data_IF_399252895757
#
_entry.id   IF_399252895757
#
_cell.length_a   1.000
_cell.length_b   1.000
_cell.length_c   1.000
_cell.angle_alpha   90.00
_cell.angle_beta   90.00
_cell.angle_gamma   90.00
#
_symmetry.space_group_name_H-M   'P 1'
#
loop_
_entity.id
_entity.type
_entity.pdbx_description
1 polymer ?
#
# COMPACT_ATOMS: atom_id res chain seq x y z
N UNK A 1 -10.28 -13.31 -12.57
CA UNK A 1 -9.26 -14.71 -13.30
C UNK A 1 -8.57 -15.80 -11.83
N UNK A 2 -8.26 -14.77 -11.09
CA UNK A 2 -8.11 -16.09 -9.82
C UNK A 2 -9.07 -16.42 -8.94
N UNK A 3 -10.18 -16.07 -8.99
CA UNK A 3 -11.62 -16.92 -8.50
C UNK A 3 -11.97 -18.30 -9.33
N UNK A 4 -11.43 -17.68 -10.68
CA UNK A 4 -11.55 -18.68 -11.49
C UNK A 4 -10.89 -20.18 -11.72
N UNK A 5 -9.70 -19.70 -11.22
CA UNK A 5 -8.50 -20.71 -11.40
C UNK A 5 -8.70 -21.07 -10.09
N UNK A 6 -9.03 -20.83 -9.20
CA UNK A 6 -9.26 -21.36 -7.32
C UNK A 6 -10.47 -20.72 -7.00
N UNK A 7 -11.85 -21.43 -7.24
CA UNK A 7 -12.91 -21.25 -7.12
C UNK A 7 -13.09 -21.41 -5.76
N UNK A 8 -12.92 -22.37 -5.32
CA UNK A 8 -13.15 -22.69 -4.12
C UNK A 8 -11.89 -22.17 -2.66
N UNK A 9 -10.99 -21.81 -3.41
CA UNK A 9 -10.10 -20.87 -2.72
C UNK A 9 -10.62 -19.33 -1.45
N UNK A 10 -10.88 -19.48 -0.57
CA UNK A 10 -10.80 -18.50 0.41
C UNK A 10 -9.91 -17.81 0.16
N UNK A 11 -9.81 -16.50 -0.63
CA UNK A 11 -8.79 -15.61 -0.58
C UNK A 11 -7.91 -14.40 0.65
N UNK A 12 -7.09 -15.28 1.31
CA UNK A 12 -6.41 -14.30 2.60
C UNK A 12 -5.39 -13.39 2.24
N UNK A 13 -6.15 -12.40 2.73
CA UNK A 13 -5.21 -10.92 2.59
C UNK A 13 -3.78 -10.89 3.67
N UNK A 14 -2.67 -10.57 3.51
CA UNK A 14 -1.41 -10.71 3.95
C UNK A 14 -1.59 -9.40 4.55
N UNK A 15 -1.95 -8.30 3.99
CA UNK A 15 -2.00 -7.11 4.60
C UNK A 15 -2.55 -6.15 3.75
N UNK A 16 -3.22 -4.87 4.64
CA UNK A 16 -3.57 -3.66 3.73
C UNK A 16 -2.54 -2.20 4.07
N UNK A 17 -2.78 -1.63 2.86
CA UNK A 17 -1.64 -0.71 3.19
C UNK A 17 -2.54 0.88 2.62
N UNK A 18 -2.17 2.12 3.55
CA UNK A 18 -2.59 3.28 3.28
C UNK A 18 -1.21 4.13 3.18
N UNK A 19 -1.79 5.62 2.62
CA UNK A 19 -0.92 6.33 2.69
C UNK A 19 -1.42 7.65 3.30
N UNK A 20 -0.49 8.71 3.39
CA UNK A 20 -1.00 9.53 4.30
C UNK A 20 -0.14 11.18 4.25
N UNK A 21 -0.54 12.35 4.43
CA UNK A 21 0.68 13.48 4.70
C UNK A 21 1.18 13.54 5.83
N UNK A 22 2.04 13.68 6.11
CA UNK A 22 2.93 13.41 7.47
C UNK A 22 2.96 15.48 7.89
N UNK A 23 2.04 15.86 8.46
CA UNK A 23 1.10 17.06 8.80
C UNK A 23 0.38 16.71 10.12
N UNK A 24 0.60 17.91 10.92
CA UNK A 24 -0.19 18.01 12.28
C UNK A 24 -1.46 17.24 12.19
N UNK A 25 -2.38 16.35 12.68
CA UNK A 25 -3.46 16.33 12.69
C UNK A 25 -4.06 15.36 11.51
N UNK A 26 -2.73 14.85 10.72
CA UNK A 26 -3.50 13.42 9.65
C UNK A 26 -1.91 12.84 10.09
N UNK A 27 -1.09 12.39 8.93
CA UNK A 27 0.07 10.83 9.17
C UNK A 27 -0.51 9.67 9.88
N UNK A 28 0.56 9.18 10.17
CA UNK A 28 0.23 7.79 10.35
C UNK A 28 -0.48 7.49 11.47
N UNK A 29 -0.94 8.43 12.62
CA UNK A 29 -1.83 8.08 13.40
C UNK A 29 -3.23 7.94 13.26
N UNK A 30 -3.34 8.76 11.97
CA UNK A 30 -5.10 9.21 12.05
C UNK A 30 -5.33 7.97 10.77
N UNK A 31 -4.20 7.28 10.19
CA UNK A 31 -4.65 6.25 9.21
C UNK A 31 -4.77 4.92 10.37
N UNK A 32 -4.21 5.07 10.89
CA UNK A 32 -3.35 3.72 12.63
C UNK A 32 -4.91 3.65 13.17
N UNK A 33 -5.41 4.73 13.78
CA UNK A 33 -6.88 5.18 14.67
C UNK A 33 -7.53 4.22 14.87
N UNK A 34 -8.60 3.61 13.70
CA UNK A 34 -9.35 2.62 13.43
C UNK A 34 -8.66 1.58 13.98
N UNK A 35 -7.95 0.91 13.39
CA UNK A 35 -6.86 -0.40 13.48
C UNK A 35 -6.67 -0.60 14.97
N UNK A 36 -6.60 0.13 15.54
CA UNK A 36 -6.06 0.38 17.23
C UNK A 36 -7.10 0.46 18.00
N UNK A 37 -8.10 1.34 17.66
CA UNK A 37 -9.33 0.64 18.72
C UNK A 37 -9.56 -0.86 17.94
N UNK A 38 -9.34 -1.17 17.18
CA UNK A 38 -10.07 -2.77 17.27
C UNK A 38 -8.80 -3.90 17.78
N UNK A 39 -7.90 -3.14 18.46
CA UNK A 39 -7.00 -4.16 19.41
C UNK A 39 -5.69 -4.19 18.21
N UNK A 40 -5.36 -3.78 16.94
CA UNK A 40 -3.99 -3.70 16.67
C UNK A 40 -3.09 -2.96 17.46
N UNK A 41 -1.72 -3.96 16.71
CA UNK A 41 -0.77 -3.21 17.78
C UNK A 41 0.57 -3.30 16.89
N UNK A 42 0.59 -1.40 16.78
CA UNK A 42 2.25 -1.18 16.23
C UNK A 42 3.32 -1.86 16.52
N UNK A 43 3.71 -1.75 15.32
CA UNK A 43 5.33 -2.65 15.18
C UNK A 43 6.46 -1.83 15.05
N UNK A 44 7.15 -2.09 14.22
CA UNK A 44 8.28 -1.59 13.57
C UNK A 44 8.24 -0.74 12.65
N UNK A 45 9.05 0.48 12.64
CA UNK A 45 9.22 1.55 12.02
C UNK A 45 10.16 1.07 10.88
N UNK A 46 9.39 1.77 9.33
CA UNK A 46 10.20 1.90 8.30
C UNK A 46 10.85 3.33 7.62
N UNK A 47 11.85 3.20 7.78
CA UNK A 47 12.42 4.89 6.78
C UNK A 47 12.93 4.43 5.12
N UNK A 48 12.23 5.59 4.25
CA UNK A 48 12.45 5.54 3.31
C UNK A 48 12.62 7.06 2.89
N UNK A 49 14.72 7.33 2.88
CA UNK A 49 15.15 8.55 3.16
C UNK A 49 14.99 9.38 1.60
N UNK A 50 15.58 8.50 0.55
CA UNK A 50 15.29 9.03 -0.78
C UNK A 50 13.83 9.25 -1.17
N UNK A 51 12.81 8.53 -1.29
CA UNK A 51 11.51 8.73 -1.42
C UNK A 51 11.10 9.92 0.44
N UNK A 52 11.77 10.36 1.51
CA UNK A 52 11.15 11.36 2.42
C UNK A 52 9.65 10.75 2.70
N UNK A 53 9.96 9.05 2.87
CA UNK A 53 9.04 8.68 3.54
C UNK A 53 9.04 7.70 5.12
N UNK A 54 8.61 7.72 5.81
CA UNK A 54 8.01 7.23 7.09
C UNK A 54 7.25 6.13 7.39
N UNK A 55 7.22 4.98 7.20
CA UNK A 55 6.03 3.69 7.89
C UNK A 55 5.76 3.10 8.77
N UNK A 56 4.52 2.53 9.48
CA UNK A 56 4.82 1.94 10.30
C UNK A 56 3.44 0.95 9.93
N UNK A 57 3.84 -0.04 10.28
CA UNK A 57 3.48 -1.70 10.52
C UNK A 57 2.44 -1.82 11.76
N UNK A 58 1.41 -2.51 11.72
CA UNK A 58 0.46 -2.92 12.99
C UNK A 58 0.23 -4.46 12.55
N UNK A 59 0.63 -5.13 13.87
CA UNK A 59 0.01 -6.54 13.97
C UNK A 59 -1.67 -6.98 14.22
N UNK A 60 -2.61 -7.73 13.80
CA UNK A 60 -3.64 -7.78 13.95
C UNK A 60 -4.09 -8.27 15.01
N UNK A 61 -4.83 -8.47 15.75
CA UNK A 61 -5.24 -9.42 17.57
C UNK A 61 -5.75 -10.94 16.91
N UNK A 62 -5.72 -10.71 15.96
CA UNK A 62 -5.93 -12.40 15.07
C UNK A 62 -5.26 -12.23 14.13
N UNK A 63 -4.78 -13.73 14.10
CA UNK A 63 -3.69 -14.14 12.76
C UNK A 63 -4.68 -14.31 11.41
N UNK A 64 -5.97 -14.76 11.86
CA UNK A 64 -6.35 -14.47 10.28
C UNK A 64 -6.73 -13.11 9.51
N UNK A 65 -6.48 -12.25 10.61
CA UNK A 65 -7.11 -10.97 9.67
C UNK A 65 -5.71 -10.27 9.28
N UNK A 66 -5.73 -9.41 8.21
CA UNK A 66 -4.87 -8.98 7.67
C UNK A 66 -3.69 -8.26 8.41
N UNK A 67 -2.45 -7.82 8.35
CA UNK A 67 -1.54 -6.86 8.95
C UNK A 67 -1.97 -5.47 8.35
N UNK A 68 -1.64 -4.20 8.60
CA UNK A 68 -2.08 -2.79 8.07
C UNK A 68 -1.01 -2.07 7.89
N UNK A 69 -0.06 -1.39 7.07
CA UNK A 69 0.64 -0.61 7.02
C UNK A 69 -0.03 0.78 6.72
N UNK A 70 0.61 1.66 7.52
CA UNK A 70 0.54 3.41 7.13
C UNK A 70 1.87 4.31 7.03
N UNK A 71 1.97 4.41 5.51
CA UNK A 71 2.91 5.25 5.47
C UNK A 71 2.45 7.01 5.29
N UNK A 72 3.50 8.14 5.74
CA UNK A 72 3.21 8.69 5.78
C UNK A 72 4.75 9.42 4.80
N UNK A 73 4.30 11.09 4.29
CA UNK A 73 4.86 11.71 3.58
C UNK A 73 5.83 12.47 4.82
N UNK A 74 7.33 12.97 4.81
CA UNK A 74 7.67 13.95 5.65
C UNK A 74 7.80 15.17 4.91
N UNK A 75 8.05 15.71 6.05
CA UNK A 75 8.27 17.51 5.56
C UNK A 75 9.44 18.06 5.24
N UNK A 76 9.73 17.38 4.02
CA UNK A 76 11.12 17.63 3.24
C UNK A 76 10.83 17.90 1.88
N UNK A 77 9.48 17.75 1.47
CA UNK A 77 9.32 18.57 0.28
C UNK A 77 9.80 19.74 0.57
N UNK A 78 9.35 20.94 -1.00
CA UNK A 78 10.01 22.42 -1.01
C UNK A 78 8.82 23.11 -0.63
N UNK A 79 9.59 23.99 -0.40
CA UNK A 79 8.62 25.07 0.39
C UNK A 79 6.96 25.12 -0.80
N UNK A 80 7.11 25.06 -1.77
CA UNK A 80 6.13 25.22 -2.94
C UNK A 80 5.23 23.81 -2.53
N UNK A 81 5.42 22.62 -2.87
CA UNK A 81 4.44 21.62 -2.66
C UNK A 81 4.17 21.39 -1.33
N UNK A 82 5.05 22.33 -0.10
CA UNK A 82 3.73 22.10 1.42
C UNK A 82 3.13 23.30 1.38
N UNK A 83 2.97 24.21 0.35
CA UNK A 83 2.12 25.09 0.46
C UNK A 83 0.72 24.50 -0.30
N UNK A 84 1.35 23.89 -1.24
CA UNK A 84 0.46 23.27 -2.09
C UNK A 84 -0.85 22.27 -0.94
N UNK A 85 0.06 21.38 -0.11
CA UNK A 85 -0.53 20.26 0.29
C UNK A 85 -1.60 21.06 1.81
N UNK A 86 -1.07 21.92 2.29
CA UNK A 86 -1.65 23.03 3.17
C UNK A 86 -2.97 23.80 2.79
N UNK A 87 -2.94 24.18 1.67
CA UNK A 87 -4.20 24.84 0.82
C UNK A 87 -5.10 23.43 1.18
N UNK A 88 -5.46 22.11 1.04
CA UNK A 88 -6.00 21.31 0.82
C UNK A 88 -6.37 20.60 2.44
N UNK A 89 -5.21 20.27 3.09
CA UNK A 89 -5.13 20.14 4.41
C UNK A 89 -5.87 20.79 5.44
N UNK A 90 -5.91 22.16 5.02
CA UNK A 90 -6.16 23.27 5.66
C UNK A 90 -5.29 23.99 6.78
N UNK A 91 -6.23 24.78 7.70
CA UNK A 91 -5.28 25.38 8.68
C UNK A 91 -5.41 24.24 10.01
N UNK A 92 -4.89 24.54 11.31
CA UNK A 92 -4.95 24.05 12.77
C UNK A 92 -5.30 23.00 12.51
N UNK A 93 -7.15 23.20 12.98
CA UNK A 93 -8.01 22.70 13.02
C UNK A 93 -8.70 21.06 12.04
N UNK A 94 -8.37 22.13 10.88
CA UNK A 94 -9.21 21.03 9.61
C UNK A 94 -8.46 19.86 9.83
N UNK A 95 -7.17 19.23 9.48
CA UNK A 95 -6.63 18.41 9.56
C UNK A 95 -6.74 17.22 10.65
N UNK A 96 -7.40 17.42 11.87
CA UNK A 96 -7.84 16.90 12.70
C UNK A 96 -8.93 16.10 12.54
N UNK A 97 -9.95 17.26 11.62
CA UNK A 97 -11.14 16.40 11.19
C UNK A 97 -11.04 15.03 10.50
N UNK A 98 -10.40 15.83 9.04
CA UNK A 98 -10.24 15.01 8.02
C UNK A 98 -9.18 13.27 8.30
N UNK A 99 -8.47 13.86 9.63
CA UNK A 99 -7.55 12.28 10.04
C UNK A 99 -8.37 11.83 10.77
N UNK A 100 -9.81 12.54 11.70
CA UNK A 100 -10.68 11.33 12.32
C UNK A 100 -11.43 10.64 11.32
N UNK A 101 -11.96 11.34 10.33
CA UNK A 101 -13.14 10.83 9.22
C UNK A 101 -11.88 10.31 8.04
N UNK A 102 -11.09 10.10 7.54
CA UNK A 102 -10.33 10.11 6.43
C UNK A 102 -10.53 8.37 5.90
N UNK A 103 -10.05 7.63 6.56
CA UNK A 103 -10.88 5.90 6.19
C UNK A 103 -12.27 6.02 6.30
N UNK A 104 -13.07 6.02 6.52
CA UNK A 104 -14.93 6.87 6.37
C UNK A 104 -14.85 7.47 5.20
N UNK A 105 -14.39 8.94 5.00
CA UNK A 105 -14.04 9.10 3.29
C UNK A 105 -14.03 7.86 2.44
N UNK A 106 -12.66 7.07 2.79
CA UNK A 106 -12.45 6.61 1.80
C UNK A 106 -13.41 5.49 1.50
N UNK A 107 -14.07 4.45 2.51
CA UNK A 107 -14.89 3.89 2.42
C UNK A 107 -16.11 4.38 1.53
N UNK A 108 -16.60 5.46 1.61
CA UNK A 108 -17.96 6.13 0.97
C UNK A 108 -17.04 6.69 -0.49
N UNK A 109 -15.85 6.68 -1.15
CA UNK A 109 -15.76 6.79 -2.27
C UNK A 109 -15.49 8.33 -2.38
N UNK A 110 -15.44 9.07 -1.16
CA UNK A 110 -15.24 10.38 -1.38
C UNK A 110 -13.85 11.16 -0.97
N UNK A 111 -13.42 12.19 -1.49
CA UNK A 111 -11.71 12.65 -0.65
C UNK A 111 -12.35 13.42 0.24
N UNK A 112 -10.95 13.73 1.59
CA UNK A 112 -11.37 13.78 2.42
C UNK A 112 -11.65 15.36 2.46
N UNK A 113 -10.95 16.33 1.38
CA UNK A 113 -10.94 17.69 0.96
C UNK A 113 -11.52 17.39 -0.63
N UNK A 114 -11.49 19.24 -0.71
CA UNK A 114 -12.07 19.33 -1.99
C UNK A 114 -10.94 19.50 -3.37
N UNK A 115 -11.74 18.91 -4.43
CA UNK A 115 -11.36 18.74 -5.57
C UNK A 115 -9.98 19.19 -6.08
N UNK A 116 -8.89 18.79 -6.27
CA UNK A 116 -7.74 19.63 -6.59
C UNK A 116 -7.86 20.15 -7.96
N UNK A 117 -6.92 21.17 -8.36
CA UNK A 117 -6.40 21.17 -9.53
C UNK A 117 -5.49 20.61 -10.14
N UNK A 118 -5.39 20.72 -11.57
CA UNK A 118 -4.43 19.84 -12.26
C UNK A 118 -2.98 20.62 -11.88
N UNK A 119 -2.62 22.04 -11.64
CA UNK A 119 -1.72 22.48 -11.55
C UNK A 119 -0.58 22.00 -10.49
N UNK A 120 -1.64 21.92 -9.35
CA UNK A 120 -1.49 21.62 -7.97
C UNK A 120 -0.78 20.10 -7.73
N UNK A 121 -1.56 19.43 -8.92
CA UNK A 121 -1.46 17.36 -9.01
C UNK A 121 -0.08 17.38 -9.25
N UNK A 122 0.26 18.47 -10.50
CA UNK A 122 1.37 18.20 -11.53
C UNK A 122 2.42 18.57 -10.71
N UNK A 123 2.14 20.02 -10.20
CA UNK A 123 3.35 20.52 -9.11
C UNK A 123 4.22 19.54 -7.96
N UNK A 124 2.93 18.79 -7.81
CA UNK A 124 2.91 17.88 -6.53
C UNK A 124 4.29 16.46 -7.17
N UNK A 125 3.62 16.29 -8.42
CA UNK A 125 3.79 14.89 -9.61
C UNK A 125 5.46 15.01 -9.60
N UNK A 126 6.21 16.23 -10.10
CA UNK A 126 7.16 16.66 -9.90
C UNK A 126 8.53 16.17 -9.17
N UNK A 127 7.56 16.60 -8.14
CA UNK A 127 8.77 16.40 -6.76
C UNK A 127 8.37 15.03 -5.86
N UNK A 128 7.28 14.59 -6.06
CA UNK A 128 6.79 13.58 -5.23
C UNK A 128 5.21 13.10 -6.10
N UNK A 129 5.83 11.35 -6.52
CA UNK A 129 4.53 10.82 -7.34
C UNK A 129 3.37 10.10 -6.01
N UNK A 130 4.22 10.06 -4.44
CA UNK A 130 3.68 9.71 -3.42
C UNK A 130 2.39 10.97 -2.89
N UNK A 131 3.33 11.84 -3.15
CA UNK A 131 2.22 13.17 -2.79
C UNK A 131 1.69 13.75 -3.41
N UNK A 132 1.57 13.63 -4.53
CA UNK A 132 0.43 13.58 -5.78
C UNK A 132 -0.68 12.66 -5.86
N UNK A 133 -0.68 11.31 -5.12
CA UNK A 133 -1.06 9.86 -5.31
C UNK A 133 -1.89 10.06 -4.37
N UNK A 134 -1.26 11.05 -2.51
CA UNK A 134 -2.00 10.85 -1.77
C UNK A 134 -3.51 11.84 -1.98
N UNK A 135 -2.60 13.12 -3.00
CA UNK A 135 -3.35 14.10 -3.23
C UNK A 135 -4.83 14.17 -4.00
N UNK A 136 -4.72 13.17 -5.09
CA UNK A 136 -6.10 12.45 -5.76
C UNK A 136 -6.58 11.12 -5.23
N UNK A 137 -5.99 10.31 -4.17
CA UNK A 137 -6.80 9.19 -3.42
C UNK A 137 -6.89 9.70 -2.22
N UNK A 138 -6.51 10.31 -1.38
CA UNK A 138 -6.69 10.20 -0.24
C UNK A 138 -6.21 9.41 0.59
N UNK A 139 -7.61 8.81 1.67
CA UNK A 139 -7.12 7.60 2.30
C UNK A 139 -7.63 6.20 1.68
N UNK A 140 -7.86 6.22 0.31
CA UNK A 140 -7.97 5.18 -0.51
C UNK A 140 -7.12 3.83 0.02
N UNK A 141 -7.76 2.98 0.15
CA UNK A 141 -6.48 1.30 0.50
C UNK A 141 -5.63 1.62 -1.07
N UNK A 142 -4.56 1.86 -0.75
CA UNK A 142 -3.12 1.52 -1.56
C UNK A 142 -3.60 0.68 -2.48
N UNK A 143 -3.04 -0.21 -1.63
CA UNK A 143 -3.03 -2.17 -2.57
C UNK A 143 -3.51 -2.84 -1.16
N UNK A 144 -4.47 -3.99 -1.56
CA UNK A 144 -4.69 -5.07 -1.15
C UNK A 144 -3.65 -6.09 -1.21
N UNK A 145 -2.91 -6.91 -0.16
CA UNK A 145 -1.82 -7.96 -0.32
C UNK A 145 -2.43 -9.22 -0.37
N UNK A 146 -2.35 -9.90 -1.37
CA UNK A 146 -2.79 -11.60 -1.54
C UNK A 146 -1.82 -12.86 -0.70
N UNK A 147 -2.42 -13.41 0.22
CA UNK A 147 -1.04 -14.01 0.55
C UNK A 147 -1.46 -15.49 0.28
N UNK A 148 -0.40 -16.19 -0.71
CA UNK A 148 0.07 -16.43 -1.62
C UNK A 148 -0.15 -18.20 -0.90
N UNK A 149 1.02 -18.02 0.14
CA UNK A 149 0.93 -19.01 1.14
C UNK A 149 -0.51 -19.60 1.45
N UNK A 150 -1.75 -19.33 1.50
CA UNK A 150 -2.61 -19.28 1.93
C UNK A 150 -3.87 -19.83 0.89
N UNK A 151 -3.40 -19.67 -0.55
CA UNK A 151 -4.25 -20.31 -1.64
C UNK A 151 -4.04 -21.67 -1.56
N UNK A 152 -5.42 -22.13 -1.41
CA UNK A 152 -5.55 -23.68 -1.40
C UNK A 152 -5.69 -23.94 -2.92
N UNK A 153 -4.84 -25.14 -3.17
CA UNK A 153 -4.37 -26.02 -4.56
C UNK A 153 -3.41 -25.43 -4.94
N UNK A 154 -2.92 -23.84 -4.47
CA UNK A 154 -2.01 -23.60 -5.45
C UNK A 154 -0.29 -23.98 -5.33
N UNK A 155 0.34 -24.26 -6.46
CA UNK A 155 1.30 -24.98 -6.07
C UNK A 155 2.81 -24.05 -6.62
N UNK A 156 3.73 -24.39 -5.94
CA UNK A 156 5.24 -23.60 -6.85
C UNK A 156 5.09 -22.08 -6.44
N UNK A 157 4.56 -21.62 -5.35
CA UNK A 157 4.71 -20.38 -4.56
C UNK A 157 4.69 -18.66 -5.41
N UNK A 158 4.62 -17.84 -5.28
CA UNK A 158 4.47 -16.75 -5.58
C UNK A 158 5.06 -16.62 -6.97
N UNK A 159 6.61 -18.05 -7.52
CA UNK A 159 7.14 -17.41 -9.03
C UNK A 159 6.06 -18.31 -9.80
N UNK A 160 5.23 -19.13 -9.55
CA UNK A 160 4.20 -19.91 -10.16
C UNK A 160 2.96 -18.96 -10.53
N UNK A 161 3.00 -18.40 -9.27
CA UNK A 161 1.60 -17.29 -9.42
C UNK A 161 1.97 -15.86 -10.79
N UNK A 162 2.99 -15.58 -10.55
CA UNK A 162 3.77 -14.32 -11.12
C UNK A 162 3.72 -15.01 -12.53
N UNK A 163 4.23 -15.95 -12.93
CA UNK A 163 4.12 -16.55 -14.28
C UNK A 163 2.94 -16.80 -14.77
N UNK A 164 1.88 -17.40 -14.12
CA UNK A 164 0.47 -17.35 -14.24
C UNK A 164 -0.33 -15.50 -14.74
N UNK A 165 0.16 -14.38 -13.97
CA UNK A 165 -0.71 -13.76 -13.92
C UNK A 165 0.11 -12.94 -15.47
N UNK A 166 1.18 -12.85 -15.58
CA UNK A 166 1.87 -12.68 -16.59
C UNK A 166 1.19 -13.59 -17.96
N UNK A 167 1.17 -14.08 -18.28
CA UNK A 167 0.21 -15.10 -19.18
C UNK A 167 -0.98 -14.84 -19.66
N UNK A 168 -2.04 -14.25 -18.35
CA UNK A 168 -2.83 -13.63 -18.48
C UNK A 168 -3.09 -12.12 -19.22
N UNK A 169 -1.65 -11.72 -19.40
CA UNK A 169 -1.68 -10.00 -19.71
C UNK A 169 -1.61 -9.22 -18.40
N UNK A 170 -1.55 -9.48 -17.04
CA UNK A 170 -1.53 -8.94 -16.14
C UNK A 170 0.40 -8.12 -15.66
N UNK A 171 0.96 -6.82 -16.01
CA UNK A 171 1.74 -6.23 -16.22
C UNK A 171 2.25 -6.41 -14.55
N UNK A 172 3.27 -7.06 -14.47
CA UNK A 172 3.60 -6.93 -13.07
C UNK A 172 4.87 -6.09 -12.79
N UNK A 173 5.14 -5.38 -11.61
CA UNK A 173 6.16 -4.35 -11.06
C UNK A 173 7.50 -4.85 -11.05
N UNK A 174 8.22 -4.49 -12.05
CA UNK A 174 9.83 -5.20 -12.62
C UNK A 174 10.75 -4.45 -12.00
N UNK A 175 10.59 -3.28 -11.36
CA UNK A 175 12.02 -2.44 -10.68
C UNK A 175 12.69 -3.32 -9.65
N UNK A 176 13.32 -3.06 -9.12
CA UNK A 176 14.45 -4.52 -8.80
C UNK A 176 14.23 -6.19 -8.87
N UNK A 177 13.54 -6.09 -9.87
CA UNK A 177 12.84 -7.85 -10.56
C UNK A 177 11.81 -7.98 -10.20
N UNK A 178 10.58 -8.29 -10.77
CA UNK A 178 9.27 -9.12 -10.50
C UNK A 178 9.01 -9.59 -9.24
N UNK A 179 9.90 -10.31 -8.75
CA UNK A 179 10.17 -10.65 -7.01
C UNK A 179 11.05 -10.35 -6.35
N UNK A 180 10.48 -9.27 -5.08
CA UNK A 180 11.44 -8.83 -4.32
C UNK A 180 11.59 -9.53 -2.91
N UNK A 181 12.81 -9.95 -2.27
CA UNK A 181 13.23 -11.08 -1.35
C UNK A 181 13.78 -10.77 -0.49
N UNK A 182 13.53 -10.58 0.57
CA UNK A 182 13.70 -9.75 1.81
C UNK A 182 15.38 -10.74 2.33
N UNK A 183 16.22 -10.07 3.03
CA UNK A 183 17.70 -10.27 2.65
C UNK A 183 17.76 -11.62 3.80
N UNK A 184 16.75 -11.88 4.80
CA UNK A 184 16.44 -13.01 5.43
C UNK A 184 16.19 -14.24 4.39
N UNK A 185 15.17 -14.50 3.31
CA UNK A 185 14.81 -14.74 2.37
C UNK A 185 13.50 -14.98 2.42
N UNK A 186 13.18 -15.02 4.01
CA UNK A 186 11.64 -15.24 4.23
C UNK A 186 10.46 -14.79 3.91
N UNK A 187 10.48 -13.56 3.26
CA UNK A 187 9.32 -12.84 2.96
C UNK A 187 9.67 -12.49 1.64
N UNK A 188 8.82 -13.10 0.03
CA UNK A 188 8.90 -13.05 -0.98
C UNK A 188 7.50 -12.07 -1.55
N UNK A 189 7.64 -10.69 -2.10
CA UNK A 189 6.69 -10.07 -3.02
C UNK A 189 7.16 -9.50 -3.93
N UNK A 190 5.69 -9.37 -4.80
CA UNK A 190 5.71 -9.29 -6.09
C UNK A 190 4.21 -8.01 -6.14
N UNK A 191 3.85 -7.83 -7.17
CA UNK A 191 3.03 -6.22 -7.00
C UNK A 191 2.78 -6.01 -9.04
N UNK A 192 1.42 -5.40 -8.81
CA UNK A 192 0.81 -5.23 -10.47
C UNK A 192 1.59 -4.09 -10.35
N UNK A 193 1.78 -3.39 -12.07
CA UNK A 193 1.83 -1.70 -11.45
C UNK A 193 -0.08 -1.46 -11.23
N UNK A 194 -0.08 -0.42 -10.47
CA UNK A 194 -1.18 0.51 -10.36
C UNK A 194 -2.01 0.76 -11.61
N UNK A 195 -3.71 0.80 -11.52
CA UNK A 195 -4.40 0.97 -12.35
C UNK A 195 -4.20 2.62 -12.55
N UNK A 196 -4.64 3.04 -13.75
CA UNK A 196 -5.23 4.32 -13.82
C UNK A 196 -6.27 4.71 -13.93
N UNK A 197 -6.56 5.49 -13.03
CA UNK A 197 -8.27 5.95 -12.75
C UNK A 197 -8.54 7.59 -13.49
N UNK A 198 -9.87 7.41 -14.41
CA UNK A 198 -10.27 8.69 -15.00
C UNK A 198 -10.23 9.78 -13.80
N UNK A 199 -9.72 10.74 -13.45
CA UNK A 199 -10.00 12.14 -12.51
C UNK A 199 -9.76 13.07 -13.03
N UNK A 200 -11.40 13.72 -12.35
CA UNK A 200 -12.13 15.59 -12.94
C UNK A 200 -11.34 16.19 -12.37
N UNK A 201 -10.51 17.41 -12.37
CA UNK A 201 -9.74 18.37 -11.61
C UNK A 201 -11.03 19.15 -11.00
N UNK A 202 -10.42 20.21 -10.57
CA UNK A 202 -11.69 21.28 -10.09
C UNK A 202 -11.78 22.48 -11.31
N UNK A 203 -11.36 22.13 -12.60
CA UNK A 203 -11.23 22.87 -13.66
C UNK A 203 -11.92 22.60 -14.94
N UNK A 204 -12.17 21.34 -14.85
CA UNK A 204 -12.79 20.59 -15.43
C UNK A 204 -12.28 19.55 -16.56
N UNK A 205 -10.91 19.67 -16.39
CA UNK A 205 -9.65 18.96 -16.95
C UNK A 205 -10.02 17.52 -16.36
N UNK A 206 -10.23 16.26 -17.15
CA UNK A 206 -9.19 14.95 -17.28
C UNK A 206 -8.54 14.34 -17.39
N UNK A 207 -7.58 13.84 -16.13
CA UNK A 207 -6.51 12.97 -16.79
C UNK A 207 -6.91 11.74 -15.86
N UNK A 208 -5.98 10.75 -16.46
CA UNK A 208 -5.59 9.62 -16.24
C UNK A 208 -4.47 9.06 -14.88
N UNK A 209 -5.26 9.36 -13.78
CA UNK A 209 -4.31 9.57 -12.59
C UNK A 209 -3.86 8.12 -12.18
N UNK A 210 -2.87 8.07 -11.10
CA UNK A 210 -2.06 6.24 -10.83
C UNK A 210 -3.42 6.39 -9.31
N UNK A 211 -4.46 4.71 -9.46
CA UNK A 211 -4.83 4.53 -8.62
C UNK A 211 -4.51 3.33 -7.70
N UNK A 212 -4.95 2.59 -7.05
CA UNK A 212 -4.54 1.16 -6.63
C UNK A 212 -3.73 0.04 -7.39
N UNK A 213 -3.25 -0.67 -6.56
CA UNK A 213 -2.41 -1.76 -7.68
C UNK A 213 -3.13 -3.00 -6.16
N UNK A 214 -2.61 -4.38 -6.63
CA UNK A 214 -2.58 -5.66 -6.09
C UNK A 214 -1.19 -5.87 -5.92
N UNK A 215 -0.91 -6.75 -4.33
CA UNK A 215 0.49 -7.14 -4.12
C UNK A 215 0.08 -8.62 -3.93
N UNK A 216 1.16 -8.99 -3.97
CA UNK A 216 1.16 -11.05 -3.64
C UNK A 216 2.44 -11.20 -2.22
N UNK A 217 1.89 -11.68 -1.42
CA UNK A 217 3.23 -12.27 -0.91
C UNK A 217 3.60 -13.56 -0.44
N UNK A 218 4.03 -14.14 -0.32
CA UNK A 218 4.75 -15.55 0.40
C UNK A 218 5.78 -15.02 1.40
N UNK A 219 5.05 -15.80 2.69
CA UNK A 219 5.85 -16.07 4.23
C UNK A 219 6.41 -17.47 4.78
N UNK A 220 7.52 -17.14 4.62
CA UNK A 220 8.81 -18.64 4.39
C UNK A 220 7.91 -19.16 6.14
N UNK A 221 8.08 -20.64 5.87
CA UNK A 221 8.41 -21.11 7.45
C UNK A 221 9.38 -20.49 8.04
N UNK A 222 10.07 -20.43 9.48
CA UNK A 222 11.05 -19.92 10.14
C UNK A 222 11.90 -21.22 10.36
N UNK A 223 13.29 -21.26 10.08
CA UNK A 223 14.04 -22.15 10.32
C UNK A 223 13.54 -22.92 11.47
N UNK A 224 13.76 -22.37 12.40
CA UNK A 224 13.14 -23.06 14.12
C UNK A 224 11.76 -24.35 13.72
N UNK A 225 10.81 -24.04 12.83
CA UNK A 225 9.88 -24.42 12.69
C UNK A 225 9.79 -25.69 11.30
N UNK A 226 10.98 -25.40 10.48
CA UNK A 226 10.87 -25.89 9.28
C UNK A 226 10.86 -28.18 9.38
N UNK A 227 10.69 -28.37 10.45
CA UNK A 227 10.71 -29.79 10.96
C UNK A 227 8.86 -30.10 11.04
N UNK A 228 7.95 -29.35 11.25
CA UNK A 228 6.71 -29.08 10.71
C UNK A 228 6.27 -29.85 10.18
N UNK A 229 4.92 -30.56 10.28
CA UNK A 229 4.22 -30.99 8.93
C UNK A 229 3.56 -29.92 8.02
N UNK A 230 3.26 -29.64 6.80
CA UNK A 230 2.72 -28.98 6.12
C UNK A 230 1.50 -28.61 6.92
N UNK A 231 0.19 -29.65 7.76
CA UNK A 231 -0.79 -29.54 8.71
C UNK A 231 -0.83 -28.33 9.64
N UNK A 232 0.81 -28.79 10.38
CA UNK A 232 0.83 -28.25 11.32
C UNK A 232 1.30 -26.43 11.62
N UNK A 233 1.41 -26.10 10.06
CA UNK A 233 2.23 -25.11 10.27
C UNK A 233 1.14 -23.72 10.32
N UNK A 234 1.11 -22.40 10.80
CA UNK A 234 0.46 -21.89 11.47
C UNK A 234 0.87 -20.63 11.00
N UNK A 235 0.11 -19.50 10.67
CA UNK A 235 0.49 -18.19 10.46
C UNK A 235 2.22 -17.50 11.61
N UNK A 236 1.74 -17.96 12.96
CA UNK A 236 2.64 -17.50 13.82
C UNK A 236 4.17 -17.94 13.70
N UNK A 237 4.00 -19.33 12.67
CA UNK A 237 5.54 -20.16 12.09
C UNK A 237 5.58 -19.88 11.00
N UNK A 238 5.77 -18.41 10.16
CA UNK A 238 6.26 -17.82 9.02
C UNK A 238 6.71 -16.70 9.46
N UNK A 239 7.66 -15.76 8.61
CA UNK A 239 8.44 -14.62 8.95
C UNK A 239 7.24 -13.31 8.77
N UNK A 240 7.13 -12.85 9.82
CA UNK A 240 6.15 -11.57 9.94
C UNK A 240 6.92 -10.36 9.87
N UNK A 241 6.27 -9.66 9.61
CA UNK A 241 6.44 -8.46 9.90
C UNK A 241 7.06 -7.68 8.20
N UNK A 242 7.72 -6.31 8.05
CA UNK A 242 7.93 -5.88 6.58
C UNK A 242 9.42 -5.83 6.04
N UNK A 243 9.78 -5.79 4.91
CA UNK A 243 10.87 -5.57 4.63
C UNK A 243 11.27 -3.97 4.17
N UNK A 244 12.26 -3.43 4.54
CA UNK A 244 12.01 -2.23 4.38
C UNK A 244 12.77 -2.00 2.54
N UNK A 245 13.55 -2.54 2.34
CA UNK A 245 14.30 -3.06 1.08
C UNK A 245 13.45 -3.47 -0.32
N UNK A 246 12.23 -4.25 0.34
CA UNK A 246 11.50 -4.75 -0.90
C UNK A 246 10.12 -3.81 -1.10
N UNK A 247 9.55 -2.70 0.26
CA UNK A 247 8.68 -2.02 0.32
C UNK A 247 9.49 -0.83 -0.20
N UNK A 248 10.44 0.03 -0.67
CA UNK A 248 11.01 0.80 -1.19
C UNK A 248 10.98 0.55 -3.02
N UNK A 249 10.56 -1.02 -3.40
CA UNK A 249 10.72 -1.29 -5.00
C UNK A 249 9.11 -1.16 -5.15
N UNK A 250 8.64 -1.92 -3.79
CA UNK A 250 6.64 -1.97 -4.32
C UNK A 250 5.95 -0.77 -4.29
N UNK A 251 6.80 0.76 -3.66
CA UNK A 251 6.24 2.00 -3.88
C UNK A 251 6.18 1.89 -5.20
N UNK A 252 7.07 1.44 -6.01
CA UNK A 252 7.68 2.40 -7.69
C UNK A 252 6.48 1.55 -8.44
N UNK A 253 4.84 0.86 -7.98
CA UNK A 253 4.39 0.66 -8.46
C UNK A 253 3.31 1.75 -9.14
N UNK A 254 3.21 2.71 -8.21
CA UNK A 254 2.33 3.86 -8.76
C UNK A 254 3.57 4.75 -9.31
N UNK A 255 4.41 4.68 -8.97
CA UNK A 255 5.48 5.44 -10.38
C UNK A 255 5.27 4.96 -12.02
N UNK A 256 5.52 3.65 -12.09
CA UNK A 256 5.02 3.01 -12.86
C UNK A 256 4.44 3.31 -13.89
N UNK A 257 3.30 3.20 -12.86
CA UNK A 257 1.69 3.53 -13.27
C UNK A 257 1.57 5.01 -14.05
N UNK A 258 2.22 6.12 -13.12
CA UNK A 258 2.26 7.27 -13.66
C UNK A 258 3.30 8.16 -15.06
N UNK A 259 3.78 6.98 -15.00
CA UNK A 259 4.87 6.83 -16.48
C UNK A 259 4.35 6.66 -17.76
N UNK A 260 3.30 5.60 -17.29
CA UNK A 260 2.51 5.24 -18.92
C UNK A 260 2.14 6.04 -19.55
N UNK A 261 2.12 6.21 -20.99
CA UNK A 261 1.74 6.89 -21.58
C UNK A 261 0.25 6.90 -22.11
#
# INVERSE_FOLDING_TARGET
MLEQRYPDACLGFDHFAFRTFGVEGLGIPSAAALFTDFGYQQRDMLTFPAKKLQAYWYSPPDPELPRTASAMQVGELSPAAQAVIQKYVGGAAAPSLLGKYGLMSALLGVQPWYTPTLEDYELLAQESEYAAWVLVNGYALNHATIAVHRLEGHTGGLEALNTFLQEQGVLLNGEGGITKVSPDGGLLQSSTVADRISYCFAGGETELVPGSYVEFAERLVLPQFAGLKPEQVEERHRRDGFEALNADKIFESTTLAAKQP
#
